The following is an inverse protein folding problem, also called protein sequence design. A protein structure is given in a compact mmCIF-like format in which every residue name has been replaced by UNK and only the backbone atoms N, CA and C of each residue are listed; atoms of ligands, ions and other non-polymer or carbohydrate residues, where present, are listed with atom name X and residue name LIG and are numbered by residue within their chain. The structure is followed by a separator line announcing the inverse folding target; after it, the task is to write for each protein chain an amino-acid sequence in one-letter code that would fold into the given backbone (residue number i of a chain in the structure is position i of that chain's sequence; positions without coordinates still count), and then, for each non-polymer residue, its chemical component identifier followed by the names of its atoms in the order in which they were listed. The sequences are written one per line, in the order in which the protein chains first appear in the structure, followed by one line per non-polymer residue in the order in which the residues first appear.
data_IF_300017942604
#
_entry.id   IF_300017942604
#
_cell.length_a   1.000
_cell.length_b   1.000
_cell.length_c   1.000
_cell.angle_alpha   90.00
_cell.angle_beta   90.00
_cell.angle_gamma   90.00
#
_symmetry.space_group_name_H-M   'P 1'
#
loop_
_entity.id
_entity.type
_entity.pdbx_description
1 polymer ?
#
# COMPACT_ATOMS: atom_id res chain seq x y z
N UNK A 1 -34.30 21.71 26.68
CA UNK A 1 -34.00 22.05 25.22
C UNK A 1 -33.31 20.67 24.93
N UNK A 2 -33.71 19.64 23.70
CA UNK A 2 -33.15 19.01 23.44
C UNK A 2 -32.11 18.67 22.28
N UNK A 3 -30.84 18.97 22.26
CA UNK A 3 -30.55 19.00 21.43
C UNK A 3 -29.64 17.71 20.86
N UNK A 4 -29.99 16.90 19.87
CA UNK A 4 -29.93 15.92 18.56
C UNK A 4 -28.93 16.71 18.47
N UNK A 5 -27.82 16.26 18.52
CA UNK A 5 -26.47 15.59 18.02
C UNK A 5 -26.68 14.90 16.61
N UNK A 6 -26.69 15.27 15.44
CA UNK A 6 -26.84 14.88 14.40
C UNK A 6 -25.46 14.07 14.20
N UNK A 7 -25.34 13.21 14.38
CA UNK A 7 -24.18 12.10 14.61
C UNK A 7 -24.01 11.64 12.77
N UNK A 8 -22.66 12.65 12.30
CA UNK A 8 -21.93 12.05 11.23
C UNK A 8 -21.64 10.91 11.60
N UNK A 9 -22.17 9.88 11.28
CA UNK A 9 -21.42 8.23 11.30
C UNK A 9 -20.69 8.33 10.08
N UNK A 10 -19.05 8.20 10.42
CA UNK A 10 -18.42 7.96 9.37
C UNK A 10 -18.84 6.59 9.15
N UNK A 11 -19.42 6.40 7.61
CA UNK A 11 -19.79 4.65 6.84
C UNK A 11 -18.20 4.25 7.02
N UNK A 12 -17.88 3.91 7.94
CA UNK A 12 -17.01 3.08 7.52
C UNK A 12 -16.96 1.94 6.94
N UNK A 13 -16.75 1.84 5.53
CA UNK A 13 -17.48 0.88 4.71
C UNK A 13 -16.78 -0.15 5.51
N UNK A 14 -17.10 -1.46 5.69
CA UNK A 14 -16.67 -2.51 6.57
C UNK A 14 -16.38 -2.96 5.03
N UNK A 15 -15.41 -2.91 4.52
CA UNK A 15 -15.02 -3.50 3.00
C UNK A 15 -14.18 -4.92 3.52
N UNK A 16 -15.31 -5.65 2.94
CA UNK A 16 -14.49 -7.09 3.65
C UNK A 16 -13.18 -6.95 3.47
N UNK A 17 -12.32 -7.31 4.27
CA UNK A 17 -10.45 -7.14 4.10
C UNK A 17 -10.53 -7.87 3.21
N UNK A 18 -9.69 -6.92 2.18
CA UNK A 18 -9.40 -7.32 0.25
C UNK A 18 -8.08 -8.22 0.51
N UNK A 19 -7.92 -9.39 0.64
CA UNK A 19 -6.51 -9.90 0.30
C UNK A 19 -5.99 -9.41 -0.94
N UNK A 20 -4.93 -9.26 -1.45
CA UNK A 20 -3.99 -9.29 -1.46
C UNK A 20 -4.15 -10.20 -3.54
N UNK A 21 -4.65 -9.25 -5.02
CA UNK A 21 -5.49 -9.99 -5.69
C UNK A 21 -4.54 -10.86 -6.13
N UNK A 22 -3.27 -10.94 -6.05
CA UNK A 22 -2.05 -11.37 -6.65
C UNK A 22 -1.09 -11.80 -5.42
N UNK A 23 -0.42 -12.85 -5.72
CA UNK A 23 0.76 -13.46 -4.84
C UNK A 23 2.02 -12.57 -5.21
N UNK A 24 3.00 -13.09 -4.28
CA UNK A 24 4.18 -11.83 -3.66
C UNK A 24 5.36 -12.56 -5.80
N UNK A 25 4.91 -13.55 -6.13
CA UNK A 25 6.23 -13.74 -7.37
C UNK A 25 5.29 -14.07 -8.55
N UNK A 26 3.97 -13.40 -8.54
CA UNK A 26 3.22 -13.01 -9.77
C UNK A 26 3.48 -11.66 -10.94
N UNK A 27 4.70 -11.87 -10.92
CA UNK A 27 5.40 -10.86 -11.43
C UNK A 27 5.57 -11.50 -13.31
N UNK A 28 4.88 -12.46 -13.50
CA UNK A 28 5.07 -13.12 -14.62
C UNK A 28 4.36 -12.76 -15.41
N UNK A 29 3.28 -12.19 -14.82
CA UNK A 29 1.92 -11.96 -15.61
C UNK A 29 2.32 -10.23 -16.30
N UNK A 30 2.95 -9.37 -15.82
CA UNK A 30 3.63 -8.63 -16.33
C UNK A 30 5.19 -8.56 -16.28
N UNK A 31 5.32 -8.72 -17.35
CA UNK A 31 7.16 -9.09 -17.51
C UNK A 31 7.68 -7.86 -17.84
N UNK A 32 6.97 -7.09 -18.79
CA UNK A 32 7.99 -5.58 -18.74
C UNK A 32 7.95 -5.08 -17.85
N UNK A 33 7.05 -4.65 -16.63
CA UNK A 33 7.20 -4.45 -15.42
C UNK A 33 8.33 -4.94 -14.41
N UNK A 34 8.03 -6.47 -14.55
CA UNK A 34 9.35 -7.15 -14.08
C UNK A 34 10.62 -7.05 -14.50
N UNK A 35 10.93 -6.86 -15.53
CA UNK A 35 12.32 -6.24 -16.46
C UNK A 35 12.68 -5.18 -15.85
N UNK A 36 11.59 -4.30 -16.19
CA UNK A 36 11.70 -2.53 -15.58
C UNK A 36 12.12 -2.36 -14.11
N UNK A 37 11.64 -3.55 -13.42
CA UNK A 37 11.69 -2.95 -11.79
C UNK A 37 13.58 -3.57 -11.71
N UNK A 38 14.14 -4.93 -12.51
CA UNK A 38 15.01 -5.08 -12.31
C UNK A 38 16.44 -4.68 -13.06
N UNK A 39 16.03 -3.86 -14.21
CA UNK A 39 16.78 -2.81 -15.04
C UNK A 39 17.04 -1.68 -14.66
N UNK A 40 15.82 -0.93 -14.03
CA UNK A 40 15.76 0.23 -13.46
C UNK A 40 14.85 0.48 -11.71
N UNK A 41 15.31 0.14 -10.90
CA UNK A 41 14.59 -0.01 -9.28
C UNK A 41 14.14 1.22 -8.83
N UNK A 42 14.88 2.44 -8.93
CA UNK A 42 14.79 3.51 -8.57
C UNK A 42 13.63 4.30 -9.28
N UNK A 43 13.62 4.05 -10.73
CA UNK A 43 12.33 4.29 -11.74
C UNK A 43 11.17 3.99 -11.67
N UNK A 44 11.01 2.07 -11.41
CA UNK A 44 10.57 1.63 -11.10
C UNK A 44 9.39 2.19 -9.97
N UNK A 45 10.08 2.53 -8.69
CA UNK A 45 9.60 2.79 -6.95
C UNK A 45 8.83 4.17 -7.85
N UNK A 46 9.30 5.03 -8.54
CA UNK A 46 8.70 6.27 -9.31
C UNK A 46 7.33 6.15 -9.60
N UNK A 47 7.32 4.81 -10.20
CA UNK A 47 6.14 4.84 -11.24
C UNK A 47 5.22 3.70 -10.06
N UNK A 48 5.33 3.20 -9.18
CA UNK A 48 4.60 3.02 -8.17
C UNK A 48 3.87 3.97 -7.37
N UNK A 49 4.87 4.68 -6.85
CA UNK A 49 4.51 5.88 -5.75
C UNK A 49 3.50 6.46 -6.55
N UNK A 50 3.53 7.15 -8.17
CA UNK A 50 2.65 7.83 -8.83
C UNK A 50 1.31 7.22 -8.87
N UNK A 51 1.32 5.93 -9.08
CA UNK A 51 0.12 5.20 -9.17
C UNK A 51 -0.46 4.65 -7.93
N UNK A 52 0.05 4.83 -6.43
CA UNK A 52 0.07 5.21 -5.55
C UNK A 52 -0.47 6.74 -4.68
N UNK A 53 -0.58 7.63 -6.04
CA UNK A 53 -0.85 8.73 -5.50
C UNK A 53 -0.06 9.41 -5.03
N UNK A 54 1.26 9.30 -4.65
CA UNK A 54 1.94 9.81 -3.72
C UNK A 54 3.19 10.53 -4.66
N UNK A 55 4.06 11.67 -4.39
CA UNK A 55 5.33 12.46 -5.37
C UNK A 55 5.77 11.02 -6.19
N UNK A 56 5.66 10.84 -7.42
CA UNK A 56 7.34 10.19 -8.30
C UNK A 56 8.58 10.74 -7.54
N UNK A 57 8.63 11.51 -6.71
CA UNK A 57 9.77 12.05 -6.17
C UNK A 57 10.54 11.58 -4.75
N UNK A 58 9.75 11.53 -3.87
CA UNK A 58 9.52 10.47 -2.67
C UNK A 58 10.70 9.56 -2.51
N UNK A 59 10.41 8.09 -3.53
CA UNK A 59 11.27 7.01 -3.76
C UNK A 59 12.20 7.71 -3.66
N UNK A 60 13.02 8.58 -5.06
CA UNK A 60 14.52 8.75 -4.87
C UNK A 60 14.95 9.26 -3.89
N UNK A 61 14.74 10.12 -2.40
CA UNK A 61 14.88 10.18 -1.28
C UNK A 61 15.05 8.72 -0.20
N UNK A 62 14.30 7.62 -0.66
CA UNK A 62 14.31 6.60 0.11
C UNK A 62 16.01 5.88 -0.18
N UNK A 63 16.95 6.26 -1.70
CA UNK A 63 18.01 4.98 -1.82
C UNK A 63 19.04 5.81 -0.84
N UNK A 64 18.77 6.48 -0.09
CA UNK A 64 20.02 7.25 1.30
C UNK A 64 19.88 6.76 2.79
N UNK A 65 18.67 5.51 2.62
CA UNK A 65 19.00 5.32 4.14
C UNK A 65 18.37 3.51 4.33
N UNK A 66 18.61 2.98 5.52
CA UNK A 66 18.60 1.59 5.54
C UNK A 66 16.83 1.18 5.54
N UNK A 67 16.10 2.23 6.24
CA UNK A 67 14.62 2.74 6.62
C UNK A 67 14.06 2.95 5.02
N UNK A 68 13.38 3.02 3.95
CA UNK A 68 12.94 3.43 2.82
C UNK A 68 11.21 4.21 3.47
N UNK A 69 11.17 5.08 4.43
CA UNK A 69 10.00 6.25 4.60
C UNK A 69 9.38 6.46 3.97
N UNK A 70 9.42 6.13 2.77
CA UNK A 70 8.43 6.78 1.52
C UNK A 70 7.92 5.94 1.20
N UNK A 71 8.55 4.33 0.80
CA UNK A 71 8.24 3.24 0.42
C UNK A 71 7.62 2.32 1.17
N UNK A 72 7.98 2.72 2.63
CA UNK A 72 6.62 2.52 3.79
C UNK A 72 5.44 3.13 3.92
N UNK A 73 5.40 4.59 3.67
CA UNK A 73 4.04 5.50 3.51
C UNK A 73 3.44 4.58 2.69
N UNK A 74 4.00 4.54 1.28
CA UNK A 74 3.19 4.14 0.16
C UNK A 74 2.40 3.13 0.55
N UNK A 75 3.22 1.51 0.91
CA UNK A 75 2.52 0.51 1.36
C UNK A 75 1.08 0.49 2.68
N UNK A 76 1.17 1.55 3.40
CA UNK A 76 0.74 2.14 4.05
C UNK A 76 -0.33 2.43 3.73
N UNK A 77 -0.19 3.57 2.64
CA UNK A 77 -1.59 4.31 1.98
C UNK A 77 -2.24 2.95 1.03
N UNK A 78 -1.41 2.59 0.17
CA UNK A 78 -2.28 1.54 -0.26
C UNK A 78 -3.02 0.12 0.73
N UNK A 79 -2.51 0.03 1.62
CA UNK A 79 -3.36 -0.84 2.71
C UNK A 79 -4.74 -0.35 3.35
N UNK A 80 -4.31 0.98 4.08
CA UNK A 80 -5.31 1.81 4.14
C UNK A 80 -6.60 2.12 3.09
N UNK A 81 -6.17 2.42 1.94
CA UNK A 81 -7.12 2.31 0.66
C UNK A 81 -7.67 1.21 0.24
N UNK A 82 -7.30 0.21 0.35
CA UNK A 82 -8.15 -0.94 -0.19
C UNK A 82 -8.33 -2.28 0.90
N UNK A 83 -8.19 -1.67 1.98
CA UNK A 83 -8.96 -2.15 3.79
C UNK A 83 -7.84 -4.02 3.91
N UNK A 84 -6.97 -3.47 3.19
CA UNK A 84 -5.52 -5.08 3.43
C UNK A 84 -5.11 -5.08 4.64
N UNK A 85 -5.99 -6.45 5.21
CA UNK A 85 -5.12 -6.71 6.70
C UNK A 85 -3.68 -7.30 6.66
N UNK A 86 -3.00 -7.42 7.80
CA UNK A 86 -1.74 -7.89 8.16
C UNK A 86 -1.66 -9.51 8.06
N UNK A 87 -1.75 -9.85 7.34
CA UNK A 87 -1.74 -11.54 7.44
C UNK A 87 -0.42 -11.77 8.22
N UNK A 88 -0.72 -11.40 9.80
CA UNK A 88 0.25 -12.46 10.83
C UNK A 88 -0.17 -13.51 11.16
N UNK A 89 0.41 -14.45 10.06
CA UNK A 89 0.37 -16.00 11.13
C UNK A 89 0.92 -16.36 12.28
N UNK A 90 -0.05 -14.95 13.30
CA UNK A 90 0.25 -15.11 14.64
C UNK A 90 -1.34 -14.87 14.83
N UNK A 91 -1.83 -16.64 15.20
CA UNK A 91 -2.91 -16.82 15.77
C UNK A 91 -3.16 -18.27 16.51
N UNK A 92 -2.76 -17.87 17.61
CA UNK A 92 -3.34 -19.02 18.75
C UNK A 92 -1.69 -20.03 19.33
N UNK A 93 -1.04 -19.48 19.94
CA UNK A 93 -1.04 -20.47 21.39
C UNK A 93 -1.84 -20.43 22.28
N UNK A 94 -3.18 -19.93 22.35
CA UNK A 94 -3.73 -20.72 23.39
C UNK A 94 -4.93 -21.84 23.72
#
# INVERSE_FOLDING_TARGET
MHQQVVQLQPRIRVQEAEQWSTGLCECYKDMGDCCFALCCLPVFTCKVARAAGACPCLPLLDCMGCVPPASLAVRASVRERYGIKVITHFTSTD
#
